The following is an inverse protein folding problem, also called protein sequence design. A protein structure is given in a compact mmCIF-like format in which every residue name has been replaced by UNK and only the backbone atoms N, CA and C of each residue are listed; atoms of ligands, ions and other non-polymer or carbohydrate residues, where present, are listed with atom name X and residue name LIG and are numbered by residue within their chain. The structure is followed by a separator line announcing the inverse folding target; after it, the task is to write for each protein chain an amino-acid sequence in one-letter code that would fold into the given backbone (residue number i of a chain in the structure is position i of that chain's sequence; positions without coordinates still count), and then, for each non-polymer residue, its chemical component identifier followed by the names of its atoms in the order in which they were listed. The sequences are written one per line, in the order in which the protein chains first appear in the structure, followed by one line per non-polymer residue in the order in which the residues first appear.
data_IF_993426459191
#
_entry.id   IF_993426459191
#
_cell.length_a   1.000
_cell.length_b   1.000
_cell.length_c   1.000
_cell.angle_alpha   90.00
_cell.angle_beta   90.00
_cell.angle_gamma   90.00
#
_symmetry.space_group_name_H-M   'P 1'
#
loop_
_entity.id
_entity.type
_entity.pdbx_description
1 polymer ?
#
# COMPACT_ATOMS: atom_id res chain seq x y z
N UNK A 1 -11.86 -7.06 2.94
CA UNK A 1 -12.42 -5.96 2.81
C UNK A 1 -11.74 -4.68 3.88
N UNK A 2 -11.97 -4.87 4.89
CA UNK A 2 -11.58 -3.57 6.28
C UNK A 2 -10.05 -4.06 6.36
N UNK A 3 -9.72 -5.46 6.32
CA UNK A 3 -8.25 -5.91 6.97
C UNK A 3 -6.81 -5.00 6.34
N UNK A 4 -6.94 -4.76 4.45
CA UNK A 4 -6.53 -3.99 3.89
C UNK A 4 -5.86 -2.69 4.38
N UNK A 5 -6.96 -1.79 4.37
CA UNK A 5 -7.60 -0.39 4.76
C UNK A 5 -6.67 0.46 6.13
N UNK A 6 -7.26 -0.68 6.91
CA UNK A 6 -6.74 -0.73 8.38
C UNK A 6 -5.27 -1.33 8.70
N UNK A 7 -4.69 -1.88 7.50
CA UNK A 7 -2.74 -2.28 7.90
C UNK A 7 -2.75 -0.76 7.42
N UNK A 8 -2.77 -0.80 6.39
CA UNK A 8 -2.14 1.02 5.13
C UNK A 8 -2.22 1.91 6.57
N UNK A 9 -3.31 1.85 6.91
CA UNK A 9 -3.76 3.35 8.41
C UNK A 9 -2.72 3.23 9.37
N UNK A 10 -2.50 2.09 9.79
CA UNK A 10 -1.72 1.91 10.70
C UNK A 10 0.25 1.80 10.33
N UNK A 11 -0.20 1.19 9.32
CA UNK A 11 1.64 1.86 8.92
C UNK A 11 1.88 3.16 8.56
N UNK A 12 0.94 3.73 8.27
CA UNK A 12 1.32 5.53 8.17
C UNK A 12 1.08 5.95 9.63
N UNK A 13 0.24 5.38 10.44
CA UNK A 13 0.39 6.35 11.75
C UNK A 13 1.38 5.91 12.37
N UNK A 14 2.29 4.50 12.68
CA UNK A 14 3.57 4.34 13.07
C UNK A 14 4.27 5.36 12.62
N UNK A 15 4.43 5.38 11.27
CA UNK A 15 5.49 6.50 10.16
C UNK A 15 5.24 7.52 11.11
N UNK A 16 6.21 8.51 11.67
CA UNK A 16 5.83 9.58 13.00
C UNK A 16 6.10 10.99 11.29
N UNK A 17 5.20 10.39 10.63
CA UNK A 17 5.02 11.58 9.45
C UNK A 17 4.28 13.19 9.81
N UNK A 18 4.62 14.07 8.83
CA UNK A 18 3.33 15.40 9.43
C UNK A 18 2.49 15.04 8.91
N UNK A 19 1.02 15.66 9.63
CA UNK A 19 -0.16 15.05 9.57
C UNK A 19 -0.59 15.94 8.59
N UNK A 20 -0.17 16.47 8.09
CA UNK A 20 -0.80 17.08 6.45
C UNK A 20 -0.20 15.90 5.17
N UNK A 21 0.98 14.89 5.78
CA UNK A 21 1.20 14.17 4.66
C UNK A 21 0.53 13.26 4.53
N UNK A 22 0.44 12.71 5.96
CA UNK A 22 -0.40 11.42 6.12
C UNK A 22 -1.76 11.75 5.98
N UNK A 23 -2.65 12.87 6.04
CA UNK A 23 -4.13 13.27 5.55
C UNK A 23 -4.10 12.70 4.20
N UNK A 24 -3.03 13.68 3.26
CA UNK A 24 -2.98 13.05 1.78
C UNK A 24 -2.85 11.68 1.34
N UNK A 25 -2.23 10.95 2.27
CA UNK A 25 -1.71 9.54 1.73
C UNK A 25 -2.89 8.86 2.48
N UNK A 26 -3.51 8.67 3.40
CA UNK A 26 -5.06 8.53 3.80
C UNK A 26 -6.28 8.53 2.85
N UNK A 27 -5.98 9.82 1.84
CA UNK A 27 -7.13 10.20 0.84
C UNK A 27 -6.97 9.17 0.09
N UNK A 28 -5.24 9.38 -0.05
CA UNK A 28 -5.01 8.09 -1.67
C UNK A 28 -5.51 6.79 -1.23
N UNK A 29 -4.93 5.91 -0.28
CA UNK A 29 -4.32 4.97 -0.13
C UNK A 29 -5.67 4.10 -0.04
N UNK A 30 -6.53 4.84 0.83
CA UNK A 30 -8.29 4.01 1.41
C UNK A 30 -8.75 3.73 -0.03
N UNK A 31 -9.08 5.27 -0.72
CA UNK A 31 -9.77 4.71 -2.11
C UNK A 31 -9.07 3.41 -3.12
N UNK A 32 -8.14 4.14 -3.14
CA UNK A 32 -6.56 2.80 -3.82
C UNK A 32 -7.03 1.36 -3.43
N UNK A 33 -7.33 1.39 -2.51
CA UNK A 33 -7.51 0.12 -1.62
C UNK A 33 -8.59 -0.77 -1.69
N UNK A 34 -9.75 0.20 -1.38
CA UNK A 34 -10.96 -0.44 -2.00
C UNK A 34 -11.20 -0.24 -3.50
N UNK A 35 -10.60 0.48 -4.64
CA UNK A 35 -10.47 -0.14 -6.19
C UNK A 35 -10.03 -1.18 -6.47
N UNK A 36 -8.49 -1.51 -5.73
CA UNK A 36 -7.87 -2.83 -5.84
C UNK A 36 -9.08 -3.87 -5.96
N UNK A 37 -9.45 -4.13 -4.71
CA UNK A 37 -10.18 -5.24 -4.09
C UNK A 37 -11.39 -5.47 -5.38
N UNK A 38 -12.11 -3.99 -5.73
CA UNK A 38 -13.53 -4.18 -6.25
C UNK A 38 -12.95 -4.44 -8.21
N UNK A 39 -11.74 -4.10 -8.15
CA UNK A 39 -11.28 -4.99 -9.74
C UNK A 39 -10.71 -6.16 -9.32
N UNK A 40 -10.37 -6.68 -8.00
CA UNK A 40 -9.80 -7.94 -8.26
C UNK A 40 -11.04 -9.14 -7.84
N UNK A 41 -12.28 -8.71 -7.78
CA UNK A 41 -13.23 -9.44 -7.11
C UNK A 41 -13.60 -10.40 -8.56
N UNK A 42 -13.99 -9.70 -9.65
CA UNK A 42 -14.63 -9.77 -10.97
C UNK A 42 -13.72 -11.40 -11.25
N UNK A 43 -12.22 -11.03 -10.94
CA UNK A 43 -11.10 -12.29 -11.43
C UNK A 43 -11.29 -13.29 -10.94
N UNK A 44 -11.42 -13.01 -9.21
CA UNK A 44 -12.04 -14.06 -7.78
C UNK A 44 -13.00 -14.88 -8.35
N UNK A 45 -13.96 -14.44 -8.86
CA UNK A 45 -15.24 -15.18 -8.85
C UNK A 45 -15.27 -15.59 -10.83
N UNK A 46 -14.27 -15.26 -11.80
CA UNK A 46 -14.09 -15.82 -13.06
C UNK A 46 -13.88 -17.31 -12.79
N UNK A 47 -14.23 -17.81 -13.94
CA UNK A 47 -14.01 -19.18 -14.11
C UNK A 47 -13.09 -19.75 -14.97
N UNK A 48 -13.22 -18.49 -15.91
CA UNK A 48 -12.51 -18.89 -17.29
C UNK A 48 -10.85 -18.30 -16.77
N UNK A 49 -9.83 -18.60 -17.39
CA UNK A 49 -8.25 -18.37 -17.01
C UNK A 49 -8.06 -17.03 -17.83
N UNK A 50 -8.95 -16.33 -19.09
CA UNK A 50 -8.61 -15.19 -19.41
C UNK A 50 -8.83 -14.09 -18.55
N UNK A 51 -9.87 -14.03 -18.55
CA UNK A 51 -11.05 -12.97 -17.66
C UNK A 51 -9.98 -13.12 -16.24
N UNK A 52 -9.66 -14.33 -15.88
CA UNK A 52 -9.03 -14.46 -14.25
C UNK A 52 -7.37 -13.36 -14.81
N UNK A 53 -7.17 -13.66 -15.62
CA UNK A 53 -5.68 -12.78 -16.02
C UNK A 53 -5.81 -11.10 -16.29
N UNK A 54 -6.91 -10.86 -17.27
CA UNK A 54 -7.37 -9.65 -17.45
C UNK A 54 -7.52 -8.76 -16.02
N UNK A 55 -8.33 -8.98 -14.89
CA UNK A 55 -9.01 -8.95 -14.01
C UNK A 55 -7.56 -8.79 -12.57
N UNK A 56 -6.90 -9.27 -12.79
CA UNK A 56 -5.82 -9.79 -11.83
C UNK A 56 -5.12 -8.64 -12.55
N UNK A 57 -4.69 -8.88 -13.45
CA UNK A 57 -3.72 -7.55 -14.30
C UNK A 57 -4.03 -6.23 -13.86
N UNK A 58 -5.47 -5.79 -14.14
CA UNK A 58 -5.84 -4.53 -13.62
C UNK A 58 -6.10 -4.04 -12.41
N UNK A 59 -5.82 -5.38 -11.52
CA UNK A 59 -6.09 -4.90 -9.85
C UNK A 59 -4.43 -4.88 -9.32
N UNK A 60 -3.73 -5.20 -10.03
CA UNK A 60 -2.10 -5.13 -9.93
C UNK A 60 -2.13 -3.52 -10.22
N UNK A 61 -2.69 -2.98 -11.02
CA UNK A 61 -2.06 -1.79 -11.37
C UNK A 61 -2.17 -0.68 -10.12
N UNK A 62 -3.38 -0.34 -9.19
CA UNK A 62 -3.69 0.31 -7.68
C UNK A 62 -2.77 -0.31 -6.82
N UNK A 63 -2.33 -1.66 -7.01
CA UNK A 63 -1.20 -2.21 -5.82
C UNK A 63 -0.19 -1.99 -5.92
N UNK A 64 0.40 -1.71 -7.26
CA UNK A 64 1.92 -1.16 -7.78
C UNK A 64 1.79 0.29 -6.82
N UNK A 65 0.55 0.92 -7.65
CA UNK A 65 0.68 2.60 -7.11
C UNK A 65 0.79 2.76 -5.08
N UNK A 66 -0.25 1.53 -4.91
CA UNK A 66 0.06 2.00 -3.39
C UNK A 66 1.45 1.25 -2.67
N UNK A 67 1.99 0.48 -3.08
CA UNK A 67 3.52 0.25 -3.34
C UNK A 67 4.50 1.25 -3.40
N UNK A 68 4.48 2.18 -4.45
CA UNK A 68 5.23 3.04 -4.79
C UNK A 68 4.84 4.24 -3.88
N UNK A 69 3.83 4.68 -3.05
CA UNK A 69 3.80 5.82 -2.66
C UNK A 69 4.43 5.54 -0.97
N UNK A 70 4.00 4.23 -0.55
CA UNK A 70 4.56 3.51 0.59
C UNK A 70 5.99 3.91 0.57
N UNK A 71 6.64 2.86 -0.37
CA UNK A 71 8.27 3.01 -0.72
C UNK A 71 8.54 4.43 -0.38
N UNK A 72 8.36 5.13 -1.20
CA UNK A 72 8.52 7.02 -1.21
C UNK A 72 8.22 7.58 0.17
N UNK A 73 7.10 7.18 0.32
CA UNK A 73 6.93 7.87 1.55
C UNK A 73 8.10 7.37 3.33
N UNK A 74 8.22 6.16 3.43
CA UNK A 74 9.30 5.49 4.35
C UNK A 74 10.45 5.50 3.90
N UNK A 75 10.86 5.70 2.66
CA UNK A 75 11.99 6.70 2.48
C UNK A 75 11.95 7.83 3.02
N UNK A 76 11.60 8.80 2.84
CA UNK A 76 11.42 10.12 3.63
C UNK A 76 11.75 10.07 4.77
N UNK A 77 10.79 8.86 5.85
CA UNK A 77 10.63 8.95 7.02
C UNK A 77 12.09 8.40 7.50
N UNK A 78 12.70 7.38 6.91
CA UNK A 78 14.25 7.03 7.22
C UNK A 78 15.02 8.09 6.78
N UNK A 79 15.07 9.50 6.40
CA UNK A 79 15.85 10.38 6.52
C UNK A 79 15.64 11.28 7.69
N UNK A 80 13.91 11.33 8.10
CA UNK A 80 14.11 12.16 9.50
C UNK A 80 14.24 11.22 10.22
N UNK A 81 15.01 10.31 10.81
CA UNK A 81 14.86 9.10 11.94
C UNK A 81 16.08 9.36 12.48
N UNK A 82 16.23 9.40 13.92
CA UNK A 82 18.17 8.88 13.86
C UNK A 82 17.92 7.23 13.57
N UNK A 83 19.54 7.74 13.80
CA UNK A 83 20.34 6.53 12.83
C UNK A 83 19.44 4.52 13.30
N UNK A 84 19.49 4.54 14.57
CA UNK A 84 18.74 3.51 15.02
C UNK A 84 17.33 2.62 14.31
N UNK A 85 16.18 3.91 14.25
CA UNK A 85 14.72 3.61 13.84
C UNK A 85 14.90 3.43 12.30
N UNK A 86 16.14 3.94 11.82
CA UNK A 86 16.04 3.60 10.30
C UNK A 86 16.76 2.28 9.94
N UNK A 87 16.97 1.93 10.73
CA UNK A 87 17.66 0.06 10.04
C UNK A 87 16.03 0.05 10.09
N UNK A 88 15.40 -0.21 10.99
CA UNK A 88 13.40 -0.70 11.45
C UNK A 88 12.50 -0.58 10.11
N UNK A 89 12.73 0.60 9.65
CA UNK A 89 12.41 1.19 9.24
C UNK A 89 12.81 0.80 7.43
N UNK A 90 14.19 0.17 7.19
CA UNK A 90 14.41 -0.39 5.75
C UNK A 90 13.99 -1.90 6.20
N UNK A 91 14.13 -2.10 7.47
CA UNK A 91 13.26 -3.94 7.17
C UNK A 91 12.32 -3.82 6.86
N UNK A 92 11.42 -3.20 7.81
CA UNK A 92 9.96 -2.90 7.10
C UNK A 92 9.52 -3.03 5.57
N UNK A 93 10.51 -1.87 4.74
CA UNK A 93 10.39 -1.85 3.39
C UNK A 93 11.03 -3.04 2.69
N UNK A 94 11.87 -4.10 3.19
CA UNK A 94 12.27 -4.75 2.23
C UNK A 94 11.13 -6.02 2.92
N UNK A 95 10.21 -5.84 3.81
CA UNK A 95 8.80 -7.18 4.20
C UNK A 95 7.59 -6.76 3.61
N UNK A 96 7.66 -5.34 3.10
CA UNK A 96 6.73 -5.26 2.32
C UNK A 96 6.69 -5.52 0.88
N UNK A 97 7.87 -5.83 0.41
CA UNK A 97 8.23 -6.68 -1.11
C UNK A 97 8.26 -7.59 -1.01
N UNK A 98 8.64 -8.72 -0.17
CA UNK A 98 8.58 -10.12 0.33
C UNK A 98 7.39 -10.98 0.54
#
# INVERSE_FOLDING_TARGET
LLTVPLLLFETIAVLALPRAVRKSLLMKLIPASALMIILGYPGEIAVDTAPKAIWGALSTIPFLYILYILFVELTKATKTQPGQVGKDVNDLRWLLLA
#
